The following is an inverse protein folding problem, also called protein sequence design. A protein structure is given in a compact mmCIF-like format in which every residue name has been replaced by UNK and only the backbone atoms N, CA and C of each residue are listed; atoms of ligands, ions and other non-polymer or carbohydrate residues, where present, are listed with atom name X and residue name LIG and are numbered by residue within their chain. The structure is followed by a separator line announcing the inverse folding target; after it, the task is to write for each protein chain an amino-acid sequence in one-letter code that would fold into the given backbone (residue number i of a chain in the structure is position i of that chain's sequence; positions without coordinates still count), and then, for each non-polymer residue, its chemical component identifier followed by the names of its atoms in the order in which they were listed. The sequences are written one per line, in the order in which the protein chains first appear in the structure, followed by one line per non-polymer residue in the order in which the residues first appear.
data_IF_941711025283
#
_entry.id   IF_941711025283
#
_cell.length_a   1.000
_cell.length_b   1.000
_cell.length_c   1.000
_cell.angle_alpha   90.00
_cell.angle_beta   90.00
_cell.angle_gamma   90.00
#
_symmetry.space_group_name_H-M   'P 1'
#
loop_
_entity.id
_entity.type
_entity.pdbx_description
1 polymer ?
#
# COMPACT_ATOMS: atom_id res chain seq x y z
N UNK A 1 19.29 -0.22 5.95
CA UNK A 1 19.65 1.36 6.30
C UNK A 1 20.55 2.01 6.64
N UNK A 2 20.05 3.00 6.01
CA UNK A 2 21.31 4.27 6.23
C UNK A 2 21.39 4.87 7.43
N UNK A 3 22.25 5.55 7.65
CA UNK A 3 22.04 6.11 9.54
C UNK A 3 20.68 7.18 9.68
N UNK A 4 20.24 8.05 8.74
CA UNK A 4 19.36 8.58 9.02
C UNK A 4 17.66 7.82 9.08
N UNK A 5 17.40 6.59 8.52
CA UNK A 5 16.36 5.53 8.23
C UNK A 5 16.50 4.89 9.80
N UNK A 6 18.24 4.55 10.65
CA UNK A 6 18.39 3.48 11.89
C UNK A 6 17.78 4.62 12.94
N UNK A 7 18.35 5.81 12.79
CA UNK A 7 17.84 6.99 13.38
C UNK A 7 16.47 7.53 14.40
N UNK A 8 15.46 7.28 12.53
CA UNK A 8 14.04 7.30 12.78
C UNK A 8 13.92 5.80 13.51
N UNK A 9 14.01 4.62 13.05
CA UNK A 9 13.66 3.35 13.33
C UNK A 9 13.71 3.14 15.17
N UNK A 10 14.91 3.82 15.37
CA UNK A 10 15.23 3.65 16.72
C UNK A 10 14.53 4.47 17.95
N UNK A 11 13.80 5.52 17.09
CA UNK A 11 12.81 6.49 18.12
C UNK A 11 11.35 6.48 17.78
N UNK A 12 10.93 5.23 17.12
CA UNK A 12 9.77 5.03 16.78
C UNK A 12 9.25 4.11 18.24
N UNK A 13 7.79 4.59 18.76
CA UNK A 13 7.52 4.34 19.95
C UNK A 13 7.04 3.01 20.00
N UNK A 14 7.09 1.78 18.90
CA UNK A 14 6.75 1.06 19.49
C UNK A 14 7.43 -0.25 18.34
N UNK A 15 7.66 -1.48 18.72
CA UNK A 15 8.28 -2.29 18.65
C UNK A 15 7.58 -2.90 17.13
N UNK A 16 6.05 -2.98 16.37
CA UNK A 16 5.01 -3.11 15.61
C UNK A 16 5.86 -1.96 14.44
N UNK A 17 5.71 -0.88 14.84
CA UNK A 17 6.03 0.25 13.74
C UNK A 17 7.34 0.21 13.26
N UNK A 18 8.70 -0.07 14.31
CA UNK A 18 9.80 -0.60 13.97
C UNK A 18 10.15 -1.30 12.97
N UNK A 19 9.72 -2.66 13.16
CA UNK A 19 9.46 -3.67 12.11
C UNK A 19 9.06 -3.63 10.38
N UNK A 20 7.65 -2.69 10.81
CA UNK A 20 7.34 -2.36 9.68
C UNK A 20 7.66 -1.41 8.62
N UNK A 21 8.05 -0.26 9.54
CA UNK A 21 8.89 0.77 8.77
C UNK A 21 10.50 0.36 8.20
N UNK A 22 11.21 -0.93 9.05
CA UNK A 22 12.18 -1.65 8.47
C UNK A 22 12.22 -2.27 7.12
N UNK A 23 10.85 -2.70 7.11
CA UNK A 23 10.45 -3.15 5.79
C UNK A 23 10.13 -2.75 4.56
N UNK A 24 9.21 -1.55 5.14
CA UNK A 24 9.41 -0.51 4.12
C UNK A 24 9.98 0.50 3.85
N UNK A 25 11.32 0.66 4.40
CA UNK A 25 12.68 1.38 3.95
C UNK A 25 13.27 -0.04 3.21
N UNK A 26 12.87 -1.11 3.12
CA UNK A 26 13.77 -1.85 2.19
C UNK A 26 13.99 -1.98 1.09
N UNK A 27 14.88 -2.63 0.03
CA UNK A 27 15.06 -2.14 -1.16
C UNK A 27 13.71 -3.14 -2.06
N UNK A 28 12.71 -3.51 -1.58
CA UNK A 28 11.56 -4.44 -2.07
C UNK A 28 10.87 -3.24 -2.77
N UNK A 29 11.26 -2.17 -2.88
CA UNK A 29 10.33 -1.11 -3.52
C UNK A 29 10.89 -0.45 -4.92
N UNK A 30 12.21 -0.94 -5.24
CA UNK A 30 12.91 -0.42 -5.84
C UNK A 30 12.95 -1.62 -7.21
N UNK A 31 12.45 -2.16 -7.27
CA UNK A 31 11.72 -3.22 -8.22
C UNK A 31 10.30 -3.38 -8.30
N UNK A 32 9.37 -3.50 -9.57
CA UNK A 32 8.54 -3.69 -9.90
C UNK A 32 7.80 -5.12 -9.05
N UNK A 33 6.99 -4.73 -8.07
CA UNK A 33 6.80 -6.13 -7.44
C UNK A 33 5.06 -6.10 -7.54
N UNK A 34 4.49 -7.43 -7.83
CA UNK A 34 2.84 -7.22 -7.72
C UNK A 34 2.63 -9.26 -7.12
N UNK A 35 1.84 -9.13 -6.27
CA UNK A 35 1.46 -9.49 -5.32
C UNK A 35 0.21 -10.16 -5.36
N UNK A 36 -0.40 -11.38 -5.66
CA UNK A 36 -1.72 -11.87 -5.26
C UNK A 36 -1.69 -12.04 -4.06
N UNK A 37 -2.48 -11.49 -2.54
CA UNK A 37 -2.71 -11.64 -1.68
C UNK A 37 -3.66 -13.10 -1.24
N UNK A 38 -3.21 -14.12 -0.36
CA UNK A 38 -3.59 -15.54 -0.13
C UNK A 38 -4.50 -15.15 1.02
N UNK A 39 -5.89 -16.12 0.41
CA UNK A 39 -7.17 -16.03 1.37
C UNK A 39 -8.41 -15.16 0.89
N UNK A 40 -7.98 -13.95 0.81
CA UNK A 40 -8.72 -12.93 0.20
C UNK A 40 -8.59 -12.33 -1.50
N UNK A 41 -9.52 -12.32 -1.89
CA UNK A 41 -9.60 -11.85 -2.96
C UNK A 41 -9.04 -10.60 -3.77
N UNK A 42 -7.55 -10.08 -3.35
CA UNK A 42 -7.05 -9.11 -3.42
C UNK A 42 -5.76 -9.28 -3.79
N UNK A 43 -5.22 -8.36 -4.61
CA UNK A 43 -3.94 -8.13 -4.96
C UNK A 43 -3.03 -6.65 -4.84
N UNK A 44 -2.02 -6.58 -4.63
CA UNK A 44 -1.30 -5.08 -4.66
C UNK A 44 0.01 -5.43 -5.57
N UNK A 45 0.50 -4.36 -6.08
CA UNK A 45 1.45 -3.91 -6.88
C UNK A 45 2.35 -2.72 -6.62
N UNK A 46 3.40 -2.00 -7.08
CA UNK A 46 4.07 -1.14 -7.08
C UNK A 46 5.22 -1.05 -8.18
N UNK A 47 5.46 -0.14 -8.75
CA UNK A 47 6.66 0.10 -9.62
C UNK A 47 7.05 1.61 -9.84
N UNK A 48 8.54 1.79 -9.88
CA UNK A 48 9.67 2.98 -9.76
C UNK A 48 9.20 3.74 -10.93
N UNK A 49 8.17 3.36 -12.04
CA UNK A 49 8.43 4.24 -13.11
C UNK A 49 9.61 3.42 -13.98
N UNK A 50 9.61 5.03 -15.17
CA UNK A 50 10.75 4.67 -15.86
C UNK A 50 11.64 6.07 -15.82
N UNK A 51 11.46 6.86 -15.25
CA UNK A 51 11.91 8.40 -15.21
C UNK A 51 12.28 8.55 -13.78
N UNK A 52 11.71 8.14 -12.56
CA UNK A 52 12.12 8.45 -11.29
C UNK A 52 13.02 7.83 -11.00
N UNK A 53 13.89 8.52 -10.18
CA UNK A 53 15.49 7.54 -9.56
C UNK A 53 14.99 6.56 -8.50
N UNK A 54 13.71 6.66 -7.72
CA UNK A 54 13.48 6.50 -6.46
C UNK A 54 11.79 6.16 -6.62
N UNK A 55 11.38 4.86 -5.90
CA UNK A 55 9.91 4.42 -5.69
C UNK A 55 9.78 5.29 -4.31
N UNK A 56 8.79 6.89 -4.25
CA UNK A 56 8.42 6.98 -3.10
C UNK A 56 6.66 6.59 -2.68
N UNK A 57 6.03 5.72 -3.20
CA UNK A 57 5.33 4.72 -2.90
C UNK A 57 5.53 4.15 -1.66
N UNK A 58 4.19 4.13 -1.04
CA UNK A 58 4.41 2.69 -0.09
C UNK A 58 3.10 2.26 -0.11
N UNK A 59 2.73 0.86 -0.40
CA UNK A 59 1.21 0.54 0.44
C UNK A 59 1.56 -1.00 0.95
N UNK A 60 0.47 -1.43 1.64
CA UNK A 60 0.35 -2.52 2.54
C UNK A 60 -1.37 -2.99 2.44
N UNK A 61 -1.08 -3.94 3.03
CA UNK A 61 -2.39 -4.53 3.50
C UNK A 61 -2.52 -5.60 4.50
N UNK A 62 -3.05 -5.90 5.78
CA UNK A 62 -2.96 -6.44 6.78
C UNK A 62 -4.54 -7.00 7.16
N UNK A 63 -4.40 -8.15 7.97
CA UNK A 63 -5.43 -8.21 9.24
C UNK A 63 -4.89 -7.97 10.40
N UNK A 64 -5.44 -6.89 11.54
CA UNK A 64 -4.83 -6.46 12.64
C UNK A 64 -6.13 -7.19 13.28
N UNK A 65 -6.07 -7.57 14.84
CA UNK A 65 -6.69 -7.47 16.27
C UNK A 65 -6.91 -6.16 16.52
N UNK A 66 -7.97 -5.69 16.59
CA UNK A 66 -7.75 -4.45 17.28
C UNK A 66 -8.90 -4.33 18.45
N UNK A 67 -8.44 -4.88 19.54
CA UNK A 67 -9.15 -5.16 20.79
C UNK A 67 -10.63 -6.26 20.96
N UNK A 68 -9.60 -7.63 20.36
CA UNK A 68 -10.22 -8.65 20.25
C UNK A 68 -11.16 -8.73 19.65
N UNK A 69 -10.67 -7.88 18.38
CA UNK A 69 -12.04 -7.96 17.00
C UNK A 69 -10.94 -7.61 15.90
N UNK A 70 -11.23 -8.72 14.49
CA UNK A 70 -10.66 -8.54 13.40
C UNK A 70 -11.29 -7.42 12.60
N UNK A 71 -10.01 -6.72 12.02
CA UNK A 71 -10.30 -5.52 11.18
C UNK A 71 -9.33 -6.30 10.11
N UNK A 72 -9.51 -5.28 8.49
CA UNK A 72 -8.97 -5.49 7.35
C UNK A 72 -8.28 -4.52 7.23
N UNK A 73 -7.10 -3.76 6.94
CA UNK A 73 -6.63 -2.42 7.00
C UNK A 73 -5.90 -2.51 4.99
N UNK A 74 -5.88 -1.50 4.09
CA UNK A 74 -5.92 -1.43 3.23
C UNK A 74 -4.67 0.29 2.93
N UNK A 75 -3.69 0.42 2.72
CA UNK A 75 -2.94 1.58 2.71
C UNK A 75 -1.82 1.78 1.83
N UNK A 76 -2.25 2.89 0.98
CA UNK A 76 -1.39 3.39 -0.17
C UNK A 76 -1.03 4.51 0.48
N UNK A 77 0.35 5.16 0.08
CA UNK A 77 0.93 6.25 0.23
C UNK A 77 1.67 6.89 -1.04
N UNK A 78 1.72 7.72 -1.20
CA UNK A 78 2.44 8.27 -2.66
C UNK A 78 3.21 9.67 -2.08
N UNK A 79 4.46 9.32 -1.44
CA UNK A 79 5.36 10.29 -1.20
C UNK A 79 5.75 11.55 -1.92
N UNK A 80 4.88 12.53 -1.56
CA UNK A 80 5.34 14.21 -2.23
C UNK A 80 6.42 14.62 -2.90
N UNK A 81 6.27 14.55 -4.33
CA UNK A 81 7.55 15.23 -5.05
C UNK A 81 8.05 16.01 -4.90
N UNK A 82 9.33 16.22 -4.83
CA UNK A 82 10.28 17.90 -4.46
C UNK A 82 10.03 17.98 -2.96
N UNK A 83 9.57 17.11 -2.34
CA UNK A 83 9.50 17.16 -0.08
C UNK A 83 11.49 15.97 -0.65
N UNK A 84 12.40 16.54 0.72
CA UNK A 84 13.47 15.44 0.97
C UNK A 84 13.07 14.38 0.88
N UNK A 85 12.31 13.88 1.66
CA UNK A 85 11.89 12.33 2.47
C UNK A 85 10.82 12.31 2.02
N UNK A 86 10.33 12.24 0.89
CA UNK A 86 8.72 11.70 0.42
C UNK A 86 8.61 10.21 0.98
N UNK A 87 9.79 9.51 0.55
CA UNK A 87 9.84 7.62 0.66
C UNK A 87 9.92 7.60 2.09
N UNK A 88 10.35 8.15 2.85
CA UNK A 88 10.61 7.96 4.51
C UNK A 88 9.20 8.32 5.17
N UNK A 89 8.64 9.74 4.51
CA UNK A 89 7.49 9.88 5.03
C UNK A 89 5.68 8.61 4.28
N UNK A 90 6.19 8.16 3.37
CA UNK A 90 5.44 7.52 2.85
C UNK A 90 5.32 5.79 3.78
N UNK A 91 6.51 5.60 4.07
CA UNK A 91 6.90 4.51 5.07
C UNK A 91 6.30 4.58 6.25
N UNK A 92 6.88 6.20 7.25
CA UNK A 92 6.26 6.06 8.55
C UNK A 92 4.72 6.22 8.57
N UNK A 93 3.66 6.74 7.54
CA UNK A 93 2.58 6.73 7.52
C UNK A 93 2.11 5.40 7.77
N UNK A 94 2.25 4.33 7.21
CA UNK A 94 2.30 3.17 6.71
C UNK A 94 2.58 2.79 8.30
N UNK A 95 3.87 2.53 8.56
CA UNK A 95 4.30 2.15 9.52
C UNK A 95 3.48 2.35 10.90
N UNK A 96 3.49 3.75 11.43
CA UNK A 96 2.97 4.54 12.27
C UNK A 96 1.53 4.01 12.71
N UNK A 97 0.34 4.01 11.18
CA UNK A 97 -1.17 3.88 11.17
C UNK A 97 -1.05 2.19 11.79
N UNK A 98 -0.39 0.93 11.05
CA UNK A 98 -0.61 -0.18 11.16
C UNK A 98 -0.04 -0.37 13.04
N UNK A 99 0.78 0.22 13.43
CA UNK A 99 1.35 0.11 14.57
C UNK A 99 0.52 0.94 15.93
N UNK A 100 -0.03 1.81 15.84
CA UNK A 100 -0.92 2.77 16.62
C UNK A 100 -2.57 1.37 16.34
N UNK A 101 -2.90 1.23 15.50
CA UNK A 101 -3.76 0.14 15.21
C UNK A 101 -4.09 -1.20 16.16
N UNK A 102 -2.92 -1.54 15.97
CA UNK A 102 -2.43 -2.76 16.74
C UNK A 102 -2.31 -2.96 18.26
N UNK A 103 -1.96 -1.68 18.98
CA UNK A 103 -1.68 -1.50 20.38
C UNK A 103 -3.47 -0.44 20.87
N UNK A 104 -4.14 -0.46 19.95
CA UNK A 104 -5.54 0.46 20.36
C UNK A 104 -6.37 -0.46 21.00
N UNK A 105 -6.78 0.18 22.48
CA UNK A 105 -7.52 -0.56 23.08
C UNK A 105 -8.57 0.13 23.65
N UNK A 106 -8.82 0.98 23.53
CA UNK A 106 -9.53 2.70 24.18
C UNK A 106 -11.18 2.12 23.62
N UNK A 107 -12.08 2.25 24.43
CA UNK A 107 -13.59 2.09 24.03
C UNK A 107 -14.30 3.08 22.77
N UNK A 108 -13.79 3.26 22.21
CA UNK A 108 -14.29 4.53 21.17
C UNK A 108 -14.51 3.40 19.61
N UNK A 109 -15.05 4.22 18.66
CA UNK A 109 -16.15 3.78 17.74
C UNK A 109 -14.88 3.90 16.70
N UNK A 110 -14.75 2.49 15.72
CA UNK A 110 -13.74 2.41 14.45
C UNK A 110 -12.84 3.40 14.18
N UNK A 111 -14.05 4.40 13.25
CA UNK A 111 -13.85 5.46 12.79
C UNK A 111 -12.92 6.58 13.50
N UNK A 112 -13.25 6.82 14.88
CA UNK A 112 -12.39 7.84 15.82
C UNK A 112 -10.60 7.09 16.00
N UNK A 113 -11.03 5.86 16.23
CA UNK A 113 -9.71 4.96 16.55
C UNK A 113 -9.09 4.68 14.90
N UNK A 114 -9.40 5.17 14.09
CA UNK A 114 -9.19 5.16 12.36
C UNK A 114 -8.23 6.73 12.11
N UNK A 115 -9.47 8.13 12.92
CA UNK A 115 -8.65 8.95 12.87
C UNK A 115 -6.98 9.50 13.88
N UNK A 116 -7.76 8.76 14.73
CA UNK A 116 -6.79 9.12 15.77
C UNK A 116 -5.05 8.49 14.75
N UNK A 117 -5.35 7.09 14.47
CA UNK A 117 -4.07 6.50 13.96
C UNK A 117 -3.20 7.55 12.96
N UNK A 118 -4.22 8.42 11.98
CA UNK A 118 -3.97 9.61 11.00
C UNK A 118 -3.27 10.41 11.63
N UNK A 119 -3.84 11.00 12.47
CA UNK A 119 -3.28 12.01 13.35
C UNK A 119 -1.87 11.95 13.82
N UNK A 120 -2.17 10.49 14.72
CA UNK A 120 -0.67 10.00 15.24
C UNK A 120 0.40 10.01 14.02
N UNK A 121 0.11 9.49 12.89
CA UNK A 121 0.68 9.03 11.76
C UNK A 121 1.43 10.91 11.72
N UNK A 122 0.65 11.59 10.90
CA UNK A 122 0.93 13.21 10.65
C UNK A 122 2.08 13.50 11.66
N UNK A 123 1.84 13.17 12.78
CA UNK A 123 2.26 14.47 13.80
C UNK A 123 4.14 13.30 14.14
N UNK A 124 3.60 12.45 13.63
CA UNK A 124 5.20 11.34 13.72
C UNK A 124 6.07 12.12 12.71
N UNK A 125 5.22 11.95 11.55
CA UNK A 125 6.48 12.22 10.06
C UNK A 125 6.60 13.93 10.46
N UNK A 126 5.65 14.65 11.15
CA UNK A 126 6.30 15.32 11.10
C UNK A 126 7.79 16.27 11.69
N UNK A 127 7.39 14.97 13.21
CA UNK A 127 8.69 15.25 14.13
C UNK A 127 9.88 14.40 13.77
N UNK A 128 9.69 13.26 13.37
CA UNK A 128 10.75 12.45 12.58
C UNK A 128 11.79 12.89 10.63
N UNK A 129 10.75 14.09 10.69
CA UNK A 129 11.13 14.58 8.92
C UNK A 129 11.46 16.27 9.19
N UNK A 130 11.42 16.85 10.37
CA UNK A 130 11.59 17.79 10.71
C UNK A 130 10.60 18.82 9.63
N UNK A 131 9.25 18.15 9.25
CA UNK A 131 8.65 18.74 8.37
C UNK A 131 9.07 19.02 6.99
N UNK A 132 9.86 18.37 6.97
CA UNK A 132 10.63 18.24 5.37
C UNK A 132 9.95 17.22 4.20
N UNK A 133 9.42 15.78 5.09
CA UNK A 133 8.79 14.55 4.31
C UNK A 133 6.79 14.95 4.29
N UNK A 134 6.54 14.87 3.15
CA UNK A 134 5.17 14.60 3.05
C UNK A 134 4.65 13.32 2.35
N UNK A 135 3.64 12.70 2.32
CA UNK A 135 2.99 11.93 1.92
C UNK A 135 1.34 11.77 1.62
N UNK A 136 0.92 11.42 0.37
CA UNK A 136 -0.69 11.11 0.21
C UNK A 136 -1.27 9.97 1.53
N UNK A 137 -1.96 9.94 1.69
CA UNK A 137 -2.64 8.86 2.40
C UNK A 137 -4.58 8.62 1.33
N UNK A 138 -3.96 7.07 0.69
CA UNK A 138 -5.61 5.95 0.39
C UNK A 138 -5.60 5.09 1.69
N UNK A 139 -6.47 4.93 2.39
CA UNK A 139 -7.37 3.79 2.95
C UNK A 139 -8.60 3.49 3.26
N UNK A 140 -8.46 2.01 3.36
CA UNK A 140 -9.68 1.37 3.98
C UNK A 140 -9.48 0.81 4.87
N UNK A 141 -10.56 0.86 5.85
CA UNK A 141 -10.19 -0.60 7.03
C UNK A 141 -11.65 -0.99 7.00
N UNK A 142 -12.27 -2.09 7.37
CA UNK A 142 -13.04 -2.87 7.05
C UNK A 142 -13.21 -3.93 8.76
N UNK A 143 -14.03 -3.90 9.46
CA UNK A 143 -14.03 -4.79 10.54
C UNK A 143 -14.76 -5.84 10.42
N UNK A 144 -14.74 -7.25 10.85
CA UNK A 144 -15.59 -8.11 11.00
C UNK A 144 -16.75 -7.95 11.42
N UNK A 145 -17.21 -6.70 12.15
CA UNK A 145 -18.69 -6.68 12.10
C UNK A 145 -19.59 -6.19 10.78
N UNK A 146 -18.62 -5.96 10.00
CA UNK A 146 -19.29 -5.42 8.73
C UNK A 146 -19.31 -3.64 8.36
N UNK A 147 -18.33 -3.25 9.57
CA UNK A 147 -18.11 -1.74 9.60
C UNK A 147 -17.23 -1.46 8.32
N UNK A 148 -16.91 -0.74 7.67
CA UNK A 148 -16.21 0.13 6.99
C UNK A 148 -16.21 1.26 6.78
N UNK A 149 -14.82 2.18 6.75
CA UNK A 149 -14.00 3.07 6.99
C UNK A 149 -13.20 3.80 5.66
N UNK A 150 -13.57 4.24 4.82
CA UNK A 150 -12.30 4.50 4.02
C UNK A 150 -12.04 6.16 3.49
N UNK A 151 -10.83 6.83 4.09
CA UNK A 151 -10.43 8.05 3.62
C UNK A 151 -9.24 8.19 2.96
N UNK A 152 -9.41 9.34 2.28
CA UNK A 152 -8.51 9.93 1.34
C UNK A 152 -7.57 11.44 1.65
N UNK A 153 -6.49 11.63 1.51
CA UNK A 153 -5.95 12.78 1.92
C UNK A 153 -4.72 12.50 0.72
N UNK A 154 -5.15 13.89 0.34
CA UNK A 154 -3.81 14.22 -0.97
C UNK A 154 -4.71 13.79 -2.56
N UNK A 155 -4.38 13.32 -3.78
CA UNK A 155 -4.75 13.00 -4.87
C UNK A 155 -4.80 11.62 -5.39
N UNK A 156 -3.85 11.07 -4.37
CA UNK A 156 -4.26 9.30 -4.60
C UNK A 156 -5.84 9.44 -4.73
N UNK A 157 -6.26 8.07 -5.23
CA UNK A 157 -7.86 7.95 -5.53
C UNK A 157 -7.63 6.59 -4.71
N UNK A 158 -9.65 6.62 -4.28
CA UNK A 158 -10.25 5.51 -3.98
C UNK A 158 -11.29 5.35 -4.85
N UNK A 159 -11.30 4.03 -5.93
CA UNK A 159 -12.46 3.86 -6.16
C UNK A 159 -13.46 2.46 -5.90
N UNK A 160 -14.83 2.60 -5.92
CA UNK A 160 -16.09 1.58 -6.21
C UNK A 160 -15.26 0.86 -7.13
N UNK A 161 -15.27 -0.35 -7.32
CA UNK A 161 -15.14 -1.47 -8.58
C UNK A 161 -16.36 -2.67 -8.10
N UNK A 162 -17.13 -2.55 -9.50
CA UNK A 162 -18.05 -3.70 -9.36
C UNK A 162 -17.82 -4.15 -10.85
N UNK A 163 -16.92 -5.69 -10.72
CA UNK A 163 -16.94 -6.57 -11.48
C UNK A 163 -17.75 -7.31 -12.35
N UNK A 164 -19.02 -7.40 -11.69
CA UNK A 164 -20.01 -8.21 -12.42
C UNK A 164 -20.73 -7.18 -12.66
N UNK A 165 -21.12 -5.53 -12.69
CA UNK A 165 -21.54 -4.40 -13.77
C UNK A 165 -20.47 -4.14 -14.48
N UNK A 166 -19.26 -4.21 -14.55
CA UNK A 166 -18.12 -3.71 -15.72
C UNK A 166 -17.93 -1.95 -15.31
N UNK A 167 -18.49 -1.90 -13.88
CA UNK A 167 -18.44 -0.43 -13.39
C UNK A 167 -17.13 0.08 -12.29
N UNK A 168 -16.74 1.17 -12.28
CA UNK A 168 -15.45 1.65 -12.03
C UNK A 168 -16.05 3.08 -11.40
N UNK A 169 -16.30 3.73 -10.01
CA UNK A 169 -16.83 4.83 -9.78
C UNK A 169 -15.91 5.54 -8.70
N UNK A 170 -15.15 6.77 -9.21
CA UNK A 170 -14.07 7.32 -8.18
C UNK A 170 -15.12 7.56 -6.62
N UNK A 171 -14.89 7.39 -5.79
CA UNK A 171 -15.05 7.55 -4.46
C UNK A 171 -14.96 9.05 -4.03
N UNK A 172 -13.50 8.51 -3.80
CA UNK A 172 -12.23 9.78 -3.54
C UNK A 172 -12.84 11.31 -4.11
N UNK A 173 -12.76 12.40 -3.43
CA UNK A 173 -12.10 13.88 -4.20
C UNK A 173 -10.83 14.10 -3.55
N UNK A 174 -10.29 14.44 -4.65
CA UNK A 174 -8.42 14.63 -4.69
C UNK A 174 -8.22 16.44 -3.60
N UNK A 175 -7.39 16.24 -2.93
CA UNK A 175 -7.66 17.08 -2.61
C UNK A 175 -6.33 17.90 -3.04
N UNK A 176 -6.80 19.09 -4.00
CA UNK A 176 -6.36 20.07 -5.05
C UNK A 176 -6.55 21.30 -4.55
N UNK A 177 -5.92 21.91 -4.85
CA UNK A 177 -6.52 23.50 -4.65
C UNK A 177 -7.72 23.95 -5.98
N UNK A 178 -7.55 23.46 -7.00
CA UNK A 178 -8.26 22.94 -7.90
C UNK A 178 -9.83 23.02 -7.34
N UNK A 179 -9.60 21.94 -6.61
CA UNK A 179 -11.00 21.12 -5.81
C UNK A 179 -11.04 22.33 -4.37
N UNK A 180 -10.48 22.47 -3.67
CA UNK A 180 -10.83 23.59 -2.63
C UNK A 180 -11.79 24.81 -3.37
N UNK A 181 -10.95 25.40 -4.34
CA UNK A 181 -11.66 26.34 -5.34
C UNK A 181 -12.64 26.38 -5.85
N UNK A 182 -13.08 25.06 -6.24
CA UNK A 182 -14.61 24.58 -7.27
C UNK A 182 -15.59 24.40 -5.81
N UNK A 183 -15.16 24.48 -4.87
CA UNK A 183 -16.30 24.46 -3.48
C UNK A 183 -16.73 25.77 -3.25
N UNK A 184 -15.79 26.75 -3.55
CA UNK A 184 -16.17 28.15 -3.41
C UNK A 184 -17.38 28.73 -4.33
N UNK A 185 -17.70 27.87 -5.15
CA UNK A 185 -17.99 28.62 -6.31
C UNK A 185 -17.38 29.80 -7.37
N UNK A 186 -16.45 29.43 -7.66
CA UNK A 186 -15.48 30.92 -7.98
C UNK A 186 -15.13 29.96 -9.73
N UNK A 187 -15.93 30.59 -10.62
CA UNK A 187 -15.89 29.95 -11.72
C UNK A 187 -14.44 30.13 -12.53
N UNK A 188 -14.20 31.18 -12.45
CA UNK A 188 -12.73 31.74 -12.90
C UNK A 188 -11.69 30.77 -12.58
N UNK A 189 -11.42 29.69 -13.05
CA UNK A 189 -10.04 29.14 -12.88
C UNK A 189 -9.00 29.66 -13.74
N UNK A 190 -8.69 30.69 -14.29
CA UNK A 190 -7.54 30.90 -15.35
C UNK A 190 -6.45 31.43 -14.35
N UNK A 191 -6.52 31.99 -13.45
CA UNK A 191 -5.77 32.51 -12.43
C UNK A 191 -5.02 30.87 -11.50
N UNK A 192 -5.52 30.21 -11.37
CA UNK A 192 -5.03 29.23 -11.18
C UNK A 192 -4.10 28.23 -11.88
N UNK A 193 -4.24 28.58 -13.45
CA UNK A 193 -3.42 27.87 -14.33
C UNK A 193 -2.22 29.19 -14.73
N UNK A 194 -2.69 30.87 -14.48
CA UNK A 194 -1.48 31.21 -14.39
C UNK A 194 -0.62 31.61 -13.39
N UNK A 195 -0.97 31.22 -12.01
CA UNK A 195 -0.17 30.56 -10.81
C UNK A 195 0.51 29.54 -11.32
N UNK A 196 -0.34 28.97 -11.61
CA UNK A 196 0.53 27.23 -11.84
C UNK A 196 0.48 26.70 -10.64
N UNK A 197 -0.81 27.11 -9.93
CA UNK A 197 -1.28 26.27 -9.37
C UNK A 197 -2.13 24.66 -9.63
N UNK A 198 -2.05 24.51 -10.59
CA UNK A 198 -2.46 23.50 -10.71
C UNK A 198 -2.12 22.42 -10.42
N UNK A 199 -2.76 21.62 -9.61
CA UNK A 199 -2.76 19.91 -9.12
C UNK A 199 -1.92 19.80 -8.24
N UNK A 200 -1.42 21.30 -7.47
CA UNK A 200 -1.20 21.31 -6.61
C UNK A 200 -1.96 20.44 -5.49
N UNK A 201 -1.33 20.27 -4.39
CA UNK A 201 -2.08 19.32 -3.21
C UNK A 201 -2.33 20.97 -2.20
N UNK A 202 -3.56 20.44 -1.43
CA UNK A 202 -4.51 21.18 -0.60
C UNK A 202 -4.16 20.80 0.96
N UNK A 203 -4.07 19.64 1.14
CA UNK A 203 -3.27 18.78 1.82
C UNK A 203 -2.63 17.61 1.73
N UNK A 204 -1.70 17.18 2.65
CA UNK A 204 -1.25 15.68 2.83
C UNK A 204 -0.35 16.04 4.21
N UNK A 205 0.01 15.09 4.46
CA UNK A 205 0.72 14.09 5.84
C UNK A 205 1.77 14.59 6.08
N UNK A 206 2.46 15.19 6.63
CA UNK A 206 3.72 15.44 7.41
C UNK A 206 4.17 16.83 7.07
N UNK A 207 2.96 17.82 5.98
CA UNK A 207 3.15 19.37 6.05
C UNK A 207 3.34 20.32 7.09
N UNK A 208 4.52 20.76 6.89
CA UNK A 208 5.13 21.86 8.17
C UNK A 208 4.10 22.83 8.25
N UNK A 209 4.36 23.38 9.59
CA UNK A 209 3.46 25.21 9.78
C UNK A 209 1.97 25.08 9.78
N UNK A 210 1.20 23.58 10.04
CA UNK A 210 0.34 23.52 10.63
C UNK A 210 -0.28 22.13 11.50
N UNK A 211 -1.13 22.42 12.67
CA UNK A 211 -1.63 21.44 13.34
C UNK A 211 -1.72 20.05 12.78
N UNK A 212 -1.46 19.09 13.56
CA UNK A 212 -2.54 17.71 13.16
C UNK A 212 -4.09 17.64 12.81
N UNK A 213 -4.38 18.15 13.91
CA UNK A 213 -5.50 18.73 13.90
C UNK A 213 -6.56 19.41 12.99
N UNK A 214 -5.64 20.42 12.29
CA UNK A 214 -6.13 20.75 11.18
C UNK A 214 -6.46 20.29 9.92
N UNK A 215 -5.98 18.87 10.00
CA UNK A 215 -6.39 18.49 8.81
C UNK A 215 -7.96 17.82 9.05
N UNK A 216 -8.36 18.22 6.94
CA UNK A 216 -9.51 17.99 6.87
C UNK A 216 -9.55 16.56 6.76
N UNK A 217 -10.50 15.66 7.27
CA UNK A 217 -11.26 14.53 7.41
C UNK A 217 -12.41 14.15 6.64
N UNK A 218 -12.70 13.17 5.29
CA UNK A 218 -14.00 13.06 4.74
C UNK A 218 -13.61 11.34 4.75
N UNK A 219 -14.77 10.77 5.57
CA UNK A 219 -15.34 9.80 5.38
C UNK A 219 -16.11 9.04 4.38
N UNK A 220 -15.67 7.65 4.01
CA UNK A 220 -16.67 7.46 2.93
C UNK A 220 -17.32 5.99 4.24
N UNK A 221 -18.16 5.25 3.88
CA UNK A 221 -18.77 4.47 4.48
C UNK A 221 -19.16 3.06 3.79
N UNK A 222 -19.81 1.45 3.98
CA UNK A 222 -19.72 0.89 3.07
C UNK A 222 -21.10 1.12 1.87
N UNK A 223 -21.99 2.15 2.12
CA UNK A 223 -22.37 2.56 1.06
C UNK A 223 -21.94 2.68 -0.06
N UNK A 224 -20.43 3.19 -0.15
CA UNK A 224 -19.92 3.49 -1.62
C UNK A 224 -19.31 2.62 -2.08
N UNK A 225 -19.17 0.98 -1.76
CA UNK A 225 -18.43 -0.09 -1.60
C UNK A 225 -19.99 -1.50 -1.91
N UNK A 226 -19.85 -1.45 -2.95
CA UNK A 226 -20.89 -2.26 -3.32
C UNK A 226 -20.30 -3.58 -3.37
N UNK A 227 -19.57 -4.21 -4.14
CA UNK A 227 -18.76 -5.24 -4.50
C UNK A 227 -17.14 -5.01 -4.00
N UNK A 228 -15.73 -4.89 -4.30
CA UNK A 228 -14.83 -4.51 -4.24
C UNK A 228 -14.89 -2.55 -4.41
N UNK A 229 -13.33 -2.43 -4.10
CA UNK A 229 -12.43 -1.21 -4.00
C UNK A 229 -10.82 -1.50 -5.02
N UNK A 230 -10.35 -0.14 -5.04
CA UNK A 230 -9.32 -0.18 -5.50
C UNK A 230 -8.53 1.01 -5.40
N UNK A 231 -7.59 1.06 -4.27
CA UNK A 231 -6.88 2.33 -4.49
C UNK A 231 -5.37 2.55 -5.02
N UNK A 232 -5.07 3.66 -5.71
CA UNK A 232 -4.10 3.61 -6.34
C UNK A 232 -3.31 4.92 -6.39
N UNK A 233 -2.17 5.23 -6.75
CA UNK A 233 -1.56 6.52 -6.99
C UNK A 233 -1.23 7.76 -8.26
N UNK A 234 -1.20 8.36 -8.64
CA UNK A 234 -1.27 9.22 -9.55
C UNK A 234 -0.62 8.75 -10.86
N UNK A 235 0.51 8.10 -10.60
CA UNK A 235 1.25 7.89 -11.51
C UNK A 235 0.81 6.44 -12.49
N UNK A 236 -0.21 5.85 -11.75
CA UNK A 236 -1.16 4.56 -11.58
C UNK A 236 -2.02 4.96 -13.15
N UNK A 237 -2.58 6.29 -12.84
CA UNK A 237 -3.99 6.12 -13.81
C UNK A 237 -3.93 7.99 -14.70
N UNK A 238 -2.91 8.39 -14.07
CA UNK A 238 -3.09 10.25 -14.47
C UNK A 238 -2.43 10.12 -16.26
N UNK A 239 -1.67 9.49 -16.20
CA UNK A 239 -0.81 9.37 -18.07
C UNK A 239 -1.71 8.43 -18.92
N UNK A 240 -2.86 7.61 -18.03
CA UNK A 240 -3.53 6.53 -19.22
C UNK A 240 -4.85 6.83 -18.65
N UNK A 241 -5.66 8.11 -18.21
CA UNK A 241 -7.02 7.98 -17.55
C UNK A 241 -8.20 7.15 -18.13
N UNK A 242 -8.14 7.36 -19.43
CA UNK A 242 -9.47 7.01 -20.59
C UNK A 242 -8.99 5.64 -21.02
N UNK A 243 -7.86 4.83 -20.57
CA UNK A 243 -7.38 3.68 -20.56
C UNK A 243 -7.11 2.88 -19.56
N UNK A 244 -6.96 3.66 -18.51
CA UNK A 244 -7.05 2.77 -17.05
C UNK A 244 -8.34 2.41 -16.82
N UNK A 245 -9.40 3.51 -17.19
CA UNK A 245 -11.36 2.78 -16.49
C UNK A 245 -11.34 1.70 -17.29
N UNK A 246 -10.81 1.36 -19.09
CA UNK A 246 -11.10 -0.22 -19.77
C UNK A 246 -10.42 -0.82 -19.23
N UNK A 247 -9.03 -0.59 -18.74
CA UNK A 247 -8.36 -1.77 -18.64
C UNK A 247 -9.07 -2.67 -17.27
N UNK A 248 -9.33 -1.41 -15.88
CA UNK A 248 -10.05 -2.51 -15.05
C UNK A 248 -11.61 -3.19 -15.14
N UNK A 249 -12.41 -2.47 -16.08
CA UNK A 249 -13.92 -3.00 -16.67
C UNK A 249 -13.85 -4.31 -17.09
N UNK A 250 -12.14 -4.42 -17.99
CA UNK A 250 -12.39 -6.02 -18.43
C UNK A 250 -11.17 -6.55 -17.78
N UNK A 251 -10.73 -6.41 -16.82
CA UNK A 251 -10.31 -7.44 -15.72
C UNK A 251 -11.13 -8.26 -15.21
N UNK A 252 -10.56 -9.81 -14.90
CA UNK A 252 -11.22 -10.59 -14.53
C UNK A 252 -11.04 -10.72 -12.86
N UNK A 253 -10.08 -10.77 -12.66
CA UNK A 253 -9.83 -10.51 -10.97
C UNK A 253 -8.36 -9.09 -10.44
N UNK A 254 -8.52 -8.99 -9.55
CA UNK A 254 -7.49 -8.36 -8.50
C UNK A 254 -6.43 -8.34 -9.44
N UNK A 255 -5.55 -9.88 -9.59
CA UNK A 255 -4.41 -9.75 -9.85
C UNK A 255 -4.00 -9.14 -11.24
N UNK A 256 -5.16 -9.49 -12.57
CA UNK A 256 -5.39 -8.48 -13.46
C UNK A 256 -5.53 -7.15 -13.75
N UNK A 257 -6.28 -6.43 -12.47
CA UNK A 257 -6.23 -5.07 -12.49
C UNK A 257 -4.59 -4.83 -12.19
N UNK A 258 -4.37 -5.37 -11.25
CA UNK A 258 -3.12 -4.68 -10.50
C UNK A 258 -1.78 -5.10 -11.84
N UNK A 259 -1.28 -6.31 -12.71
CA UNK A 259 -0.67 -6.22 -13.32
C UNK A 259 -1.24 -5.58 -14.83
N UNK A 260 -1.97 -5.56 -15.15
CA UNK A 260 -2.07 -4.47 -16.41
C UNK A 260 -2.17 -2.77 -16.24
N UNK A 261 -2.60 -2.43 -14.93
CA UNK A 261 -2.77 -1.39 -14.71
C UNK A 261 -1.12 -0.80 -14.10
N UNK A 262 -0.88 -1.67 -13.96
CA UNK A 262 1.48 -1.42 -14.32
C UNK A 262 1.83 -1.39 -15.69
N UNK A 263 1.27 -2.05 -15.95
CA UNK A 263 2.01 -2.28 -17.63
C UNK A 263 1.25 -0.84 -18.47
N UNK A 264 0.57 -0.77 -17.93
CA UNK A 264 -0.29 0.14 -19.12
C UNK A 264 0.51 1.93 -18.37
N UNK A 265 0.65 1.85 -17.21
CA UNK A 265 1.50 2.97 -16.80
C UNK A 265 2.57 3.25 -17.35
N UNK A 266 3.57 2.25 -17.59
CA UNK A 266 4.85 2.02 -17.95
C UNK A 266 4.98 2.34 -19.65
N UNK A 267 3.65 1.20 -20.23
CA UNK A 267 3.87 1.87 -21.55
C UNK A 267 3.08 3.25 -22.15
N UNK A 268 2.60 3.98 -21.34
CA UNK A 268 2.26 5.41 -21.44
C UNK A 268 3.63 6.15 -20.63
N UNK A 269 4.62 5.89 -20.54
CA UNK A 269 5.95 6.26 -20.32
C UNK A 269 6.40 6.21 -19.13
N UNK A 270 5.77 6.07 -17.62
CA UNK A 270 6.26 5.72 -16.81
C UNK A 270 6.77 6.83 -16.06
N UNK A 271 6.14 8.10 -16.07
CA UNK A 271 6.24 9.33 -15.81
C UNK A 271 6.57 9.25 -13.97
N UNK A 272 6.11 9.29 -13.46
CA UNK A 272 6.26 8.65 -11.96
C UNK A 272 5.95 7.18 -11.39
N UNK A 273 6.14 7.23 -9.96
CA UNK A 273 5.90 5.90 -9.09
C UNK A 273 4.36 5.64 -9.64
N UNK A 274 4.18 4.35 -9.64
CA UNK A 274 2.77 3.84 -9.95
C UNK A 274 2.55 2.67 -8.94
N UNK A 275 1.35 2.71 -8.20
CA UNK A 275 0.85 1.76 -7.21
C UNK A 275 -0.36 1.69 -7.27
N UNK A 276 -0.71 0.50 -6.83
CA UNK A 276 -2.04 0.31 -6.98
C UNK A 276 -2.28 -1.45 -5.55
N UNK A 277 -3.60 -1.29 -4.93
CA UNK A 277 -4.46 -2.40 -4.53
C UNK A 277 -5.71 -2.50 -5.27
N UNK A 278 -6.01 -4.03 -5.62
CA UNK A 278 -7.48 -3.85 -5.75
C UNK A 278 -8.08 -4.96 -4.99
N UNK A 279 -9.41 -5.32 -4.95
CA UNK A 279 -10.40 -6.01 -4.08
C UNK A 279 -11.40 -6.35 -4.79
N UNK A 280 -11.76 -7.46 -5.49
CA UNK A 280 -12.50 -7.88 -6.47
C UNK A 280 -13.98 -7.96 -5.58
N UNK A 281 -13.85 -8.39 -4.43
CA UNK A 281 -14.64 -8.96 -3.18
C UNK A 281 -14.51 -8.01 -1.83
N UNK A 282 -15.62 -7.49 -1.59
CA UNK A 282 -14.77 -6.33 0.13
C UNK A 282 -14.66 -7.95 1.01
N UNK A 283 -13.17 -7.29 1.44
CA UNK A 283 -13.24 -7.94 2.62
C UNK A 283 -13.90 -8.44 3.50
N UNK A 284 -15.10 -7.44 4.04
CA UNK A 284 -16.06 -8.00 4.70
C UNK A 284 -17.25 -8.70 4.27
N UNK A 285 -16.99 -9.55 3.59
CA UNK A 285 -17.74 -10.61 2.58
C UNK A 285 -17.33 -12.16 2.74
N UNK A 286 -16.57 -11.82 3.12
CA UNK A 286 -15.39 -13.86 3.34
C UNK A 286 -15.33 -13.88 5.04
N UNK A 287 -16.71 -13.34 5.54
CA UNK A 287 -17.30 -14.67 6.52
C UNK A 287 -16.54 -15.79 6.33
N UNK A 288 -16.10 -16.62 7.13
CA UNK A 288 -14.97 -17.73 6.82
C UNK A 288 -13.28 -17.95 6.46
N UNK A 289 -12.83 -17.15 6.71
CA UNK A 289 -11.28 -16.75 6.10
C UNK A 289 -10.63 -17.51 7.46
N UNK A 290 -10.94 -19.08 7.17
CA UNK A 290 -9.88 -19.66 8.27
C UNK A 290 -8.69 -19.65 8.35
N UNK A 291 -7.88 -19.06 8.01
CA UNK A 291 -6.33 -18.71 7.43
C UNK A 291 -5.96 -17.39 8.67
N UNK A 292 -7.00 -16.34 8.66
CA UNK A 292 -7.12 -15.32 9.70
C UNK A 292 -7.08 -16.07 11.64
N UNK A 293 -6.45 -16.95 12.11
CA UNK A 293 -6.36 -17.00 13.80
C UNK A 293 -6.77 -15.97 14.26
N UNK A 294 -8.09 -15.79 15.09
CA UNK A 294 -8.27 -14.16 15.59
C UNK A 294 -7.36 -13.73 17.02
N UNK A 295 -5.98 -14.37 16.97
CA UNK A 295 -5.17 -13.91 18.20
C UNK A 295 -4.08 -13.31 16.94
N UNK A 296 -4.23 -13.83 15.72
CA UNK A 296 -2.43 -12.97 14.65
C UNK A 296 -3.30 -11.86 14.19
N UNK A 297 -2.11 -10.60 14.07
CA UNK A 297 -2.34 -9.78 13.43
C UNK A 297 -1.11 -10.26 11.97
N UNK A 298 -1.54 -9.52 11.07
CA UNK A 298 -0.83 -10.28 9.60
C UNK A 298 -0.39 -8.77 8.85
N UNK A 299 0.34 -8.38 8.25
CA UNK A 299 0.70 -7.22 7.61
C UNK A 299 1.13 -7.89 6.00
N UNK A 300 0.96 -7.33 4.85
CA UNK A 300 1.70 -7.93 3.48
C UNK A 300 2.16 -6.64 3.09
N UNK A 301 3.25 -6.72 2.86
CA UNK A 301 4.75 -5.15 2.40
C UNK A 301 5.08 -6.07 1.11
N UNK A 302 4.68 -5.26 -0.09
CA UNK A 302 5.37 -6.05 -1.42
C UNK A 302 5.43 -7.83 -1.31
N UNK A 303 6.38 -8.51 -1.15
CA UNK A 303 6.34 -9.60 -1.39
C UNK A 303 6.49 -10.42 0.14
N UNK A 304 6.06 -9.84 1.30
CA UNK A 304 6.62 -10.40 2.80
C UNK A 304 5.42 -10.16 3.40
N UNK A 305 4.73 -11.66 4.30
CA UNK A 305 3.96 -11.66 5.01
C UNK A 305 4.42 -11.70 6.54
N UNK A 306 4.04 -10.33 6.90
CA UNK A 306 4.70 -10.03 8.92
C UNK A 306 3.05 -11.14 9.60
N UNK A 307 3.48 -11.94 10.89
CA UNK A 307 2.50 -12.44 11.63
C UNK A 307 3.23 -12.31 12.78
N UNK A 308 2.50 -11.47 13.57
CA UNK A 308 2.57 -11.61 14.64
C UNK A 308 1.02 -11.68 15.88
N UNK A 309 1.41 -11.21 16.99
CA UNK A 309 0.83 -11.44 18.42
C UNK A 309 0.03 -10.16 19.21
N UNK A 310 -0.52 -9.55 19.27
CA UNK A 310 -0.50 -8.03 20.12
C UNK A 310 -0.36 -8.39 21.27
N UNK A 311 0.46 -9.11 21.31
CA UNK A 311 0.56 -9.44 23.12
C UNK A 311 2.35 -9.70 23.18
N UNK A 312 3.07 -10.03 22.10
CA UNK A 312 4.17 -10.19 22.08
C UNK A 312 5.07 -9.80 21.12
N UNK A 313 6.22 -9.54 21.47
CA UNK A 313 7.29 -8.76 20.99
C UNK A 313 8.04 -9.92 19.50
N UNK A 314 7.35 -10.67 19.02
CA UNK A 314 7.66 -11.85 18.02
C UNK A 314 6.96 -11.44 16.89
N UNK A 315 7.71 -11.26 15.77
CA UNK A 315 7.36 -11.30 14.42
C UNK A 315 7.66 -11.86 13.56
N UNK A 316 6.90 -13.28 12.99
CA UNK A 316 7.03 -14.20 11.64
C UNK A 316 7.38 -13.51 10.84
N UNK A 317 8.28 -13.68 10.15
CA UNK A 317 8.54 -13.26 8.36
C UNK A 317 8.52 -14.21 7.50
N UNK A 318 7.65 -14.46 6.67
CA UNK A 318 7.54 -15.46 5.70
C UNK A 318 7.30 -14.51 4.28
N UNK A 319 8.34 -15.04 3.58
CA UNK A 319 8.43 -14.87 1.79
C UNK A 319 7.16 -15.56 0.70
N UNK A 320 6.56 -14.67 0.57
CA UNK A 320 5.44 -15.12 -0.47
C UNK A 320 6.14 -15.08 -1.84
N UNK A 321 6.99 -15.12 -2.28
CA UNK A 321 7.64 -15.82 -3.65
C UNK A 321 6.95 -17.27 -3.82
N UNK A 322 6.67 -17.50 -4.80
CA UNK A 322 6.00 -18.78 -5.25
C UNK A 322 7.22 -19.91 -5.70
N UNK A 323 7.43 -20.59 -4.71
CA UNK A 323 7.81 -21.97 -5.12
C UNK A 323 7.46 -22.59 -6.72
N UNK A 324 7.96 -22.12 -7.82
CA UNK A 324 7.82 -23.29 -8.99
C UNK A 324 8.20 -24.64 -8.57
N UNK A 325 7.14 -25.31 -7.82
CA UNK A 325 7.10 -26.94 -7.55
C UNK A 325 6.35 -27.37 -8.94
N UNK A 326 7.50 -27.41 -10.46
CA UNK A 326 7.01 -28.60 -10.85
C UNK A 326 8.77 -29.01 -11.23
N UNK A 327 9.02 -29.58 -10.37
CA UNK A 327 9.79 -30.76 -11.05
C UNK A 327 8.98 -31.56 -11.82
N UNK A 328 9.50 -32.10 -13.14
CA UNK A 328 8.66 -32.95 -14.00
C UNK A 328 8.48 -34.05 -13.71
N UNK A 329 7.27 -34.81 -13.59
CA UNK A 329 7.19 -36.13 -13.09
C UNK A 329 8.32 -37.20 -13.69
N UNK A 330 9.26 -37.41 -13.51
CA UNK A 330 10.11 -38.60 -13.64
C UNK A 330 9.51 -40.12 -14.12
N UNK A 331 9.19 -39.91 -15.32
CA UNK A 331 8.71 -41.51 -15.13
C UNK A 331 9.57 -42.39 -14.57
N UNK A 332 9.23 -43.13 -13.63
CA UNK A 332 10.09 -44.35 -12.78
C UNK A 332 9.87 -45.67 -14.17
N UNK A 333 11.21 -45.77 -14.60
CA UNK A 333 11.64 -46.56 -15.38
C UNK A 333 12.89 -47.13 -14.75
N UNK A 334 12.50 -48.99 -14.36
CA UNK A 334 13.45 -49.99 -13.51
C UNK A 334 15.15 -50.07 -14.45
N UNK A 335 16.07 -50.07 -13.64
CA UNK A 335 17.05 -51.22 -13.68
C UNK A 335 18.44 -50.83 -13.45
N UNK A 336 18.66 -51.50 -12.21
CA UNK A 336 20.08 -52.54 -12.13
C UNK A 336 21.05 -51.51 -12.17
N UNK A 337 22.01 -51.27 -10.75
CA UNK A 337 23.32 -51.84 -10.63
C UNK A 337 24.46 -50.88 -11.47
N UNK A 338 25.25 -49.68 -10.88
CA UNK A 338 26.42 -50.19 -10.90
C UNK A 338 27.04 -49.30 -10.00
N UNK A 339 28.27 -49.49 -9.11
CA UNK A 339 29.21 -48.32 -8.34
C UNK A 339 29.60 -47.36 -9.35
N UNK A 340 30.04 -46.11 -8.76
CA UNK A 340 31.31 -45.21 -8.68
C UNK A 340 31.51 -43.99 -8.02
N UNK A 341 32.12 -43.45 -6.98
CA UNK A 341 32.37 -42.34 -6.74
C UNK A 341 33.66 -41.63 -7.46
N UNK A 342 33.45 -40.73 -7.71
CA UNK A 342 34.42 -40.10 -8.34
C UNK A 342 34.14 -38.22 -7.70
N UNK A 343 35.49 -38.18 -7.08
CA UNK A 343 35.45 -37.07 -6.32
C UNK A 343 35.95 -35.57 -7.52
N UNK A 344 35.58 -34.52 -7.34
CA UNK A 344 36.33 -33.36 -7.56
C UNK A 344 37.08 -32.94 -7.46
N UNK A 345 38.49 -32.48 -7.90
CA UNK A 345 39.35 -31.45 -7.46
C UNK A 345 39.58 -30.15 -8.33
N UNK A 346 39.76 -29.02 -7.83
CA UNK A 346 39.74 -28.22 -8.67
C UNK A 346 40.47 -27.60 -10.17
N UNK A 347 40.20 -27.19 -11.03
CA UNK A 347 40.62 -26.47 -12.04
C UNK A 347 42.16 -25.46 -12.29
N UNK A 348 42.91 -26.08 -13.02
CA UNK A 348 44.07 -25.07 -12.52
C UNK A 348 44.47 -24.91 -14.50
N UNK A 349 44.61 -23.92 -14.93
CA UNK A 349 45.05 -23.17 -16.27
C UNK A 349 46.34 -24.09 -16.55
N UNK A 350 46.35 -24.37 -18.58
CA UNK A 350 46.89 -23.24 -19.35
C UNK A 350 46.98 -23.43 -20.79
N UNK A 351 46.74 -23.06 -21.67
CA UNK A 351 47.52 -22.63 -22.75
C UNK A 351 48.01 -23.38 -23.31
N UNK A 352 47.56 -23.84 -24.70
CA UNK A 352 48.20 -23.07 -26.40
C UNK A 352 46.99 -22.59 -27.59
#
# INVERSE_FOLDING_TARGET
MNEQQFGIYSSLENFIEQEIFRELCSNIFGIGVTNKIEGIDGALGTHPGLKRKRNEDRLAVGSINLNNSLIYCAILCDGVGGSAFGDLASSLAIATIFGYLSTENTNEHLQKKIENAVLYADKTIQDKLLGDGATTLSMLVASSSGEIYALNIGDSRIFSWEPSKKALTQVSCDDTIENEVSKLNIKDKTALEAFGLKGTLSQALGESNRNSNDLNFVFYDKSYFNEGFILVSDGAWKDSETSFEKVIKNATNSLDVVRRTLALATWCGGTDNSSIIAFSSNPVFTTENKNFRHNHSNIIIGDTKYSFLNEKTNIKKTSLSYKNKKKPPTKSKKDDNNSKEITIVPIGNNDK
#
